data_IF_780025543544
#
_entry.id   IF_780025543544
#
_cell.length_a   1.000
_cell.length_b   1.000
_cell.length_c   1.000
_cell.angle_alpha   90.00
_cell.angle_beta   90.00
_cell.angle_gamma   90.00
#
_symmetry.space_group_name_H-M   'P 1'
#
loop_
_entity.id
_entity.type
_entity.pdbx_description
1 polymer ?
#
# COMPACT_ATOMS: atom_id res chain seq x y z
N UNK A 1 -9.79 -23.93 8.48
CA UNK A 1 -9.99 -22.85 8.23
C UNK A 1 -10.45 -21.39 8.83
N UNK A 2 -10.59 -21.81 10.55
CA UNK A 2 -11.03 -21.19 11.49
C UNK A 2 -9.73 -20.20 11.90
N UNK A 3 -8.22 -20.77 12.36
CA UNK A 3 -7.60 -19.78 13.19
C UNK A 3 -7.45 -18.54 12.02
N UNK A 4 -6.90 -18.72 10.53
CA UNK A 4 -6.45 -17.48 10.34
C UNK A 4 -7.69 -16.38 10.53
N UNK A 5 -8.53 -17.07 10.25
CA UNK A 5 -10.05 -15.85 9.94
C UNK A 5 -10.01 -14.77 11.25
N UNK A 6 -10.09 -15.86 12.39
CA UNK A 6 -10.01 -15.34 13.84
C UNK A 6 -9.19 -14.99 14.21
N UNK A 7 -7.41 -14.79 13.82
CA UNK A 7 -6.30 -13.89 13.84
C UNK A 7 -6.24 -12.09 13.22
N UNK A 8 -6.95 -12.55 12.08
CA UNK A 8 -7.90 -11.00 11.52
C UNK A 8 -8.21 -10.30 12.01
N UNK A 9 -9.60 -10.74 12.62
CA UNK A 9 -10.55 -10.49 12.92
C UNK A 9 -10.40 -9.68 14.58
N UNK A 10 -9.37 -10.62 15.46
CA UNK A 10 -8.29 -9.89 16.25
C UNK A 10 -7.80 -8.66 15.67
N UNK A 11 -6.83 -8.82 15.09
CA UNK A 11 -6.05 -7.57 14.49
C UNK A 11 -7.02 -6.31 14.28
N UNK A 12 -8.45 -6.44 13.29
CA UNK A 12 -9.38 -5.46 12.87
C UNK A 12 -10.10 -5.05 14.32
N UNK A 13 -10.67 -6.19 15.60
CA UNK A 13 -10.67 -5.73 16.82
C UNK A 13 -9.85 -4.45 17.36
N UNK A 14 -8.44 -4.73 17.28
CA UNK A 14 -7.27 -4.01 17.76
C UNK A 14 -7.67 -2.67 17.30
N UNK A 15 -7.50 -2.33 15.59
CA UNK A 15 -7.83 -1.36 15.19
C UNK A 15 -8.88 -0.72 15.49
N UNK A 16 -9.99 -1.26 15.49
CA UNK A 16 -11.29 -0.37 16.08
C UNK A 16 -11.15 0.10 17.56
N UNK A 17 -10.95 -0.76 18.37
CA UNK A 17 -10.56 -0.03 19.68
C UNK A 17 -10.00 1.03 20.27
N UNK A 18 -8.71 1.56 18.74
CA UNK A 18 -8.28 2.65 18.94
C UNK A 18 -9.21 3.92 18.25
N UNK A 19 -10.41 3.66 17.86
CA UNK A 19 -11.13 4.40 16.52
C UNK A 19 -10.85 5.90 17.24
N UNK A 20 -10.71 6.03 18.46
CA UNK A 20 -10.89 7.69 19.28
C UNK A 20 -9.86 8.44 18.86
N UNK A 21 -8.97 7.74 18.59
CA UNK A 21 -7.18 8.03 18.02
C UNK A 21 -7.45 8.55 16.60
N UNK A 22 -7.87 7.45 15.95
CA UNK A 22 -7.65 7.17 14.25
C UNK A 22 -8.86 7.68 13.76
N UNK A 23 -9.80 8.25 14.43
CA UNK A 23 -11.05 8.87 13.33
C UNK A 23 -11.14 7.41 12.19
N UNK A 24 -11.64 8.71 10.71
CA UNK A 24 -12.12 8.02 9.98
C UNK A 24 -11.15 7.00 9.06
N UNK A 25 -9.94 7.06 10.11
CA UNK A 25 -8.44 6.08 9.96
C UNK A 25 -8.78 4.64 10.00
N UNK A 26 -9.12 4.53 11.06
CA UNK A 26 -9.46 3.02 11.88
C UNK A 26 -10.44 2.33 11.03
N UNK A 27 -11.50 2.71 10.28
CA UNK A 27 -11.84 1.91 8.98
C UNK A 27 -11.51 1.71 7.76
N UNK A 28 -10.53 2.59 7.43
CA UNK A 28 -9.88 2.37 6.11
C UNK A 28 -8.97 1.33 6.43
N UNK A 29 -7.91 1.53 7.43
CA UNK A 29 -7.17 0.47 7.89
C UNK A 29 -7.83 -0.80 8.21
N UNK A 30 -8.91 -0.61 8.64
CA UNK A 30 -8.86 -2.43 8.80
C UNK A 30 -9.62 -2.97 7.60
N UNK A 31 -10.23 -1.66 6.70
CA UNK A 31 -10.58 -2.52 5.04
C UNK A 31 -9.16 -2.84 4.57
N UNK A 32 -8.20 -2.29 4.50
CA UNK A 32 -7.18 -2.53 3.89
C UNK A 32 -6.41 -3.27 4.65
N UNK A 33 -6.57 -4.05 5.61
CA UNK A 33 -5.88 -5.26 6.38
C UNK A 33 -6.77 -6.46 5.90
N UNK A 34 -7.95 -6.36 5.73
CA UNK A 34 -9.12 -7.09 5.15
C UNK A 34 -8.20 -7.74 3.80
N UNK A 35 -8.53 -6.68 2.66
CA UNK A 35 -8.02 -6.51 1.34
C UNK A 35 -6.65 -7.42 1.40
N UNK A 36 -6.09 -6.64 1.63
CA UNK A 36 -4.34 -6.86 1.83
C UNK A 36 -3.86 -8.17 2.29
N UNK A 37 -4.31 -8.79 3.24
CA UNK A 37 -4.03 -10.06 4.27
C UNK A 37 -3.28 -11.21 3.71
N UNK A 38 -4.02 -11.49 1.98
CA UNK A 38 -2.54 -12.58 1.61
C UNK A 38 -1.43 -12.04 1.07
N UNK A 39 -1.06 -10.84 0.68
CA UNK A 39 -0.31 -9.81 0.45
C UNK A 39 0.38 -9.26 1.65
N UNK A 40 0.22 -9.13 2.13
CA UNK A 40 0.35 -7.88 3.26
C UNK A 40 1.88 -7.74 3.39
N UNK A 41 3.06 -8.91 3.19
CA UNK A 41 4.24 -8.43 3.74
C UNK A 41 4.79 -7.80 2.65
N UNK A 42 4.21 -8.08 1.14
CA UNK A 42 4.68 -7.61 -0.49
C UNK A 42 4.21 -5.86 -0.20
N UNK A 43 3.19 -6.01 -0.18
CA UNK A 43 1.66 -4.45 -0.19
C UNK A 43 2.73 -3.47 1.16
N UNK A 44 2.78 -4.32 1.86
CA UNK A 44 3.78 -2.75 3.24
C UNK A 44 5.40 -2.41 2.31
N UNK A 45 5.86 -3.36 1.92
CA UNK A 45 7.49 -3.07 1.50
C UNK A 45 7.13 -2.51 0.55
N UNK A 46 6.38 -2.34 -0.59
CA UNK A 46 6.60 -1.33 -1.54
C UNK A 46 5.67 -0.33 -1.16
N UNK A 47 4.71 -0.26 -0.49
CA UNK A 47 4.53 1.47 0.38
C UNK A 47 5.44 1.67 1.10
N UNK A 48 6.22 1.27 1.72
CA UNK A 48 7.16 1.40 2.60
C UNK A 48 8.29 2.01 1.65
N UNK A 49 8.56 1.63 0.66
CA UNK A 49 10.08 1.87 -0.42
C UNK A 49 9.60 3.24 -1.31
N UNK A 50 8.22 2.98 -1.90
CA UNK A 50 7.59 4.77 -2.24
C UNK A 50 7.31 5.47 -1.62
N UNK A 51 6.85 5.23 -0.62
CA UNK A 51 6.98 6.32 0.99
C UNK A 51 8.36 6.73 1.37
N UNK A 52 9.03 6.15 0.86
CA UNK A 52 10.97 6.63 0.96
C UNK A 52 11.35 7.95 -0.03
N UNK A 53 11.19 7.02 -1.00
CA UNK A 53 11.31 7.64 -2.43
C UNK A 53 10.99 9.31 -2.70
N UNK A 54 9.20 9.11 -2.11
CA UNK A 54 8.68 10.43 -2.50
C UNK A 54 8.96 10.98 -0.97
N UNK A 55 9.56 11.11 -0.25
CA UNK A 55 9.65 11.73 1.66
C UNK A 55 8.35 12.08 2.13
N UNK A 56 7.39 11.08 1.73
CA UNK A 56 6.42 10.43 2.76
C UNK A 56 6.99 10.12 4.07
N UNK A 57 8.06 9.21 4.35
CA UNK A 57 8.17 8.36 5.58
C UNK A 57 9.89 8.39 5.32
N UNK A 58 10.54 8.53 6.16
CA UNK A 58 11.94 8.62 6.64
C UNK A 58 12.38 7.12 6.29
N UNK A 59 13.73 6.73 6.01
CA UNK A 59 14.71 5.48 5.74
C UNK A 59 14.44 4.83 7.02
N UNK A 60 14.71 5.28 8.33
CA UNK A 60 14.95 4.86 9.60
C UNK A 60 13.80 4.53 10.37
N UNK A 61 12.69 4.98 9.66
CA UNK A 61 11.35 4.78 10.33
C UNK A 61 10.70 3.36 9.72
N UNK A 62 9.93 2.75 10.08
CA UNK A 62 9.24 1.50 9.64
C UNK A 62 7.80 1.47 9.75
N UNK A 63 6.74 0.97 9.44
CA UNK A 63 5.01 1.28 9.02
C UNK A 63 4.65 1.15 10.65
N UNK A 64 5.22 -0.16 11.52
CA UNK A 64 4.94 -0.41 12.50
C UNK A 64 5.03 0.60 13.64
N UNK A 65 5.82 1.47 13.51
CA UNK A 65 6.46 2.69 14.51
C UNK A 65 5.08 3.74 13.95
N UNK A 66 4.72 4.29 12.80
CA UNK A 66 4.19 5.45 12.48
C UNK A 66 2.75 4.82 12.85
N UNK A 67 2.74 3.00 12.83
CA UNK A 67 1.08 3.15 13.11
C UNK A 67 0.57 3.00 14.90
N UNK A 68 1.81 2.82 15.68
CA UNK A 68 2.25 2.33 16.72
C UNK A 68 1.99 4.13 17.27
N UNK A 69 2.48 5.02 16.83
CA UNK A 69 2.34 6.72 17.11
C UNK A 69 0.85 6.84 16.97
N UNK A 70 0.44 6.58 16.07
CA UNK A 70 -1.05 7.46 15.20
C UNK A 70 -1.77 6.63 16.36
N UNK A 71 -1.65 5.47 16.79
CA UNK A 71 -2.07 4.38 17.65
C UNK A 71 -2.19 5.12 19.33
N UNK A 72 -1.73 5.95 19.17
CA UNK A 72 -1.35 6.54 20.68
C UNK A 72 -1.64 8.00 20.74
N UNK A 73 -1.57 8.54 19.65
CA UNK A 73 -2.21 10.15 19.63
C UNK A 73 -3.46 10.57 19.88
N UNK A 74 -3.15 11.64 20.35
CA UNK A 74 -4.71 12.42 20.89
C UNK A 74 -5.20 12.93 20.43
N UNK A 75 -4.36 13.15 18.84
CA UNK A 75 -5.13 13.87 17.78
C UNK A 75 -5.35 13.11 15.96
N UNK A 76 -6.10 12.73 15.43
CA UNK A 76 -7.00 12.45 14.52
C UNK A 76 -5.78 12.93 13.46
N UNK A 77 -5.84 12.45 12.29
CA UNK A 77 -6.23 12.96 10.93
C UNK A 77 -6.60 14.05 10.26
N UNK A 78 -7.85 13.86 10.79
CA UNK A 78 -8.59 14.89 10.36
C UNK A 78 -8.61 16.45 11.03
N UNK A 79 -7.72 16.00 12.00
CA UNK A 79 -6.92 17.66 12.66
C UNK A 79 -5.87 18.32 12.09
N UNK A 80 -5.95 17.71 11.17
CA UNK A 80 -4.85 18.10 10.12
C UNK A 80 -4.94 18.44 8.64
N UNK A 81 -4.10 19.15 7.90
CA UNK A 81 -4.75 20.10 6.77
C UNK A 81 -4.27 18.54 5.78
N UNK A 82 -3.03 18.01 5.93
CA UNK A 82 -2.80 17.25 5.19
C UNK A 82 -2.35 15.75 6.10
N UNK A 83 -1.63 14.44 5.34
CA UNK A 83 -2.10 13.42 6.23
C UNK A 83 0.12 13.71 6.11
N UNK A 84 0.58 14.44 5.33
CA UNK A 84 2.30 14.71 5.59
C UNK A 84 2.27 15.86 7.04
N UNK A 85 1.22 16.59 7.09
CA UNK A 85 1.39 17.26 8.35
C UNK A 85 1.11 16.30 9.74
N UNK A 86 0.17 15.54 9.48
CA UNK A 86 -0.03 14.65 10.76
C UNK A 86 1.43 13.61 10.73
N UNK A 87 1.71 12.69 9.58
CA UNK A 87 3.01 12.30 9.70
C UNK A 87 4.17 13.25 10.32
N UNK A 88 4.41 14.09 10.44
CA UNK A 88 5.19 15.10 10.78
C UNK A 88 4.60 14.94 12.40
N UNK A 89 3.50 15.42 13.22
CA UNK A 89 3.01 15.28 14.36
C UNK A 89 3.25 14.61 15.24
N UNK A 90 3.00 13.04 14.54
CA UNK A 90 3.27 11.67 15.00
C UNK A 90 5.04 11.56 15.08
N UNK A 91 5.69 12.41 14.53
CA UNK A 91 7.53 12.27 14.67
C UNK A 91 7.66 13.02 15.74
N UNK A 92 7.43 14.29 16.08
CA UNK A 92 7.62 15.14 16.52
C UNK A 92 7.07 15.05 17.55
N UNK A 93 5.39 14.68 18.27
CA UNK A 93 5.22 14.77 19.50
C UNK A 93 4.78 13.43 20.12
N UNK A 94 4.82 11.95 19.30
CA UNK A 94 4.60 10.75 20.36
C UNK A 94 5.83 9.83 20.38
N UNK A 95 6.21 9.70 21.35
CA UNK A 95 7.30 9.02 21.95
C UNK A 95 6.78 7.12 22.13
N UNK A 96 7.36 6.41 21.13
CA UNK A 96 7.59 5.08 21.61
C UNK A 96 7.89 4.45 22.52
N UNK A 97 8.08 3.84 23.38
CA UNK A 97 8.22 2.81 24.35
C UNK A 97 8.86 2.11 24.26
N UNK A 98 10.32 1.39 24.07
CA UNK A 98 10.78 0.32 23.31
C UNK A 98 10.23 -0.83 23.74
N UNK A 99 10.41 -0.94 24.98
CA UNK A 99 10.04 -2.52 25.81
C UNK A 99 8.53 -2.70 25.59
N UNK A 100 7.57 -1.89 25.62
CA UNK A 100 6.28 -2.22 24.92
C UNK A 100 6.08 -1.95 23.62
N UNK A 101 7.16 -1.68 22.47
CA UNK A 101 7.16 -2.30 21.05
C UNK A 101 7.71 -3.70 21.00
N UNK A 102 8.68 -4.16 21.55
CA UNK A 102 9.05 -5.05 21.55
C UNK A 102 8.34 -6.43 22.18
N UNK A 103 7.73 -6.39 23.14
CA UNK A 103 6.90 -7.18 23.99
C UNK A 103 5.34 -7.17 23.30
N UNK A 104 5.13 -6.38 22.63
CA UNK A 104 3.83 -6.27 21.61
C UNK A 104 3.41 -7.39 20.91
N UNK A 105 2.33 -7.64 21.00
CA UNK A 105 1.68 -9.24 20.36
C UNK A 105 1.84 -9.31 19.03
N UNK A 106 1.62 -10.49 18.18
CA UNK A 106 1.63 -10.39 16.51
C UNK A 106 0.64 -9.64 16.07
N UNK A 107 -0.55 -9.84 17.07
CA UNK A 107 -1.53 -9.23 16.37
C UNK A 107 -1.70 -7.91 16.77
N UNK A 108 -0.87 -6.95 17.76
CA UNK A 108 -0.90 -5.33 17.93
C UNK A 108 0.22 -4.87 16.87
N UNK A 109 1.12 -5.60 16.99
CA UNK A 109 2.37 -5.33 15.12
C UNK A 109 1.84 -5.13 14.35
N UNK A 110 0.88 -6.48 13.99
CA UNK A 110 0.17 -6.36 13.05
C UNK A 110 -0.79 -4.93 12.40
N UNK A 111 -1.55 -5.05 13.59
CA UNK A 111 -2.54 -3.36 13.54
C UNK A 111 -1.60 -2.58 13.39
N UNK A 112 -0.88 -2.17 14.44
CA UNK A 112 0.45 -1.24 13.76
C UNK A 112 0.68 -0.83 12.81
N UNK A 113 0.93 -2.03 12.23
CA UNK A 113 1.81 -2.22 10.77
C UNK A 113 0.91 -1.88 9.67
N UNK A 114 -0.43 -1.79 9.90
CA UNK A 114 -1.76 -1.76 8.56
C UNK A 114 -1.84 -0.19 8.71
N UNK A 115 -2.08 -0.47 9.74
CA UNK A 115 -2.10 1.44 10.48
C UNK A 115 -1.26 2.27 9.77
N UNK A 116 -0.15 2.15 9.62
CA UNK A 116 1.00 2.69 9.43
C UNK A 116 1.43 2.77 7.85
N UNK A 117 0.93 1.81 7.01
CA UNK A 117 1.08 1.71 6.06
C UNK A 117 -0.42 2.33 5.13
N UNK A 118 -1.42 2.36 5.95
CA UNK A 118 -2.43 2.93 5.66
C UNK A 118 -2.39 4.74 5.52
N UNK A 119 -1.53 4.79 6.76
CA UNK A 119 -1.15 6.34 6.88
C UNK A 119 -0.38 6.89 5.76
N UNK A 120 0.67 5.96 5.40
CA UNK A 120 2.24 6.09 4.29
C UNK A 120 1.82 5.87 2.99
N UNK A 121 0.10 5.05 2.35
CA UNK A 121 -0.38 5.27 1.49
C UNK A 121 -1.12 6.27 1.10
N UNK A 122 -1.74 7.13 2.03
CA UNK A 122 -2.20 7.78 1.80
C UNK A 122 -1.24 9.48 1.84
N UNK A 123 -0.67 9.47 2.45
CA UNK A 123 0.53 10.35 1.80
C UNK A 123 1.08 10.15 0.93
N UNK A 124 1.22 9.14 0.34
CA UNK A 124 1.59 8.71 -1.08
C UNK A 124 0.85 9.22 -2.06
N UNK A 125 -0.79 9.23 -2.02
CA UNK A 125 -1.76 9.74 -2.75
C UNK A 125 -1.64 11.01 -2.64
N UNK A 126 -1.52 12.22 -1.59
CA UNK A 126 -1.26 13.71 -1.97
C UNK A 126 -0.06 14.05 -2.63
N UNK A 127 1.12 12.79 -2.34
CA UNK A 127 2.06 13.58 -3.08
C UNK A 127 2.03 13.11 -4.71
N UNK A 128 0.85 12.42 -4.94
CA UNK A 128 1.10 11.89 -6.45
C UNK A 128 -0.51 13.03 -6.87
N UNK A 129 -0.92 13.15 -6.19
CA UNK A 129 -1.98 14.10 -6.58
C UNK A 129 -3.39 12.92 -7.23
N UNK A 130 -3.39 12.08 -6.73
CA UNK A 130 -4.88 11.19 -6.64
C UNK A 130 -4.69 10.14 -5.68
N UNK A 131 -6.04 9.43 -5.72
CA UNK A 131 -6.28 7.89 -4.97
C UNK A 131 -5.89 6.58 -5.41
N UNK A 132 -5.16 6.05 -4.49
CA UNK A 132 -4.58 4.72 -5.00
C UNK A 132 -5.60 3.82 -4.24
N UNK A 133 -6.17 2.96 -4.85
CA UNK A 133 -7.03 2.07 -4.52
C UNK A 133 -6.72 0.71 -3.66
N UNK A 134 -6.89 0.36 -2.61
CA UNK A 134 -6.57 -1.33 -2.21
C UNK A 134 -6.14 -2.21 -3.69
N UNK A 135 -7.07 -2.81 -4.04
CA UNK A 135 -6.96 -3.62 -4.84
C UNK A 135 -5.60 -3.20 -6.25
N UNK A 136 -5.17 -2.06 -6.42
CA UNK A 136 -4.09 -1.60 -6.94
C UNK A 136 -3.03 -1.85 -6.40
N UNK A 137 -2.44 -2.12 -4.93
CA UNK A 137 -1.63 -2.61 -4.16
C UNK A 137 -1.64 -3.96 -3.76
N UNK A 138 -2.48 -4.23 -3.86
CA UNK A 138 -2.73 -5.99 -4.12
C UNK A 138 -2.69 -6.76 -5.69
N UNK A 139 -2.70 -5.61 -6.68
CA UNK A 139 -2.59 -6.10 -8.04
C UNK A 139 -1.20 -6.38 -8.01
N UNK A 140 -0.18 -4.71 -8.04
CA UNK A 140 1.18 -4.62 -8.25
C UNK A 140 1.67 -5.48 -7.11
N UNK A 141 1.40 -6.65 -6.19
CA UNK A 141 2.39 -7.41 -5.16
C UNK A 141 1.62 -8.85 -6.05
N UNK A 142 0.78 -9.05 -6.72
CA UNK A 142 0.43 -9.96 -7.24
C UNK A 142 1.11 -10.08 -8.23
N UNK A 143 1.11 -9.22 -9.42
CA UNK A 143 2.16 -9.09 -10.24
C UNK A 143 3.86 -9.29 -10.22
N UNK A 144 4.45 -9.80 -8.65
CA UNK A 144 5.65 -9.61 -8.76
C UNK A 144 6.44 -8.50 -8.73
N UNK A 145 6.13 -7.27 -8.44
CA UNK A 145 6.19 -5.92 -8.49
C UNK A 145 7.12 -5.59 -7.29
N UNK A 146 7.41 -6.20 -6.01
CA UNK A 146 8.34 -5.78 -5.00
C UNK A 146 10.07 -6.06 -5.56
N UNK A 147 10.31 -5.26 -5.22
CA UNK A 147 12.14 -4.95 -5.36
C UNK A 147 12.09 -4.13 -7.12
N UNK A 148 10.96 -4.10 -7.78
CA UNK A 148 10.91 -3.27 -9.20
C UNK A 148 10.13 -1.74 -9.20
N UNK A 149 10.63 -1.00 -7.91
CA UNK A 149 10.11 0.52 -7.55
C UNK A 149 10.48 0.81 -8.80
N UNK A 150 10.91 1.47 -9.80
CA UNK A 150 10.77 2.17 -11.00
C UNK A 150 9.37 1.59 -11.79
N UNK A 151 9.09 0.00 -12.37
CA UNK A 151 7.58 -0.21 -12.60
C UNK A 151 6.65 0.50 -11.95
N UNK A 152 6.58 0.04 -10.06
CA UNK A 152 5.75 0.70 -9.38
C UNK A 152 5.21 2.23 -9.35
N UNK A 153 6.35 2.58 -9.97
CA UNK A 153 6.02 4.54 -9.60
C UNK A 153 5.96 4.41 -11.17
N UNK A 154 6.15 4.26 -12.21
CA UNK A 154 5.43 4.40 -13.23
C UNK A 154 4.18 4.09 -13.61
N UNK A 155 3.31 2.51 -13.15
CA UNK A 155 2.39 1.95 -13.09
C UNK A 155 1.68 3.54 -12.14
N UNK A 156 1.92 3.50 -10.78
CA UNK A 156 1.25 5.10 -10.10
C UNK A 156 0.98 6.13 -10.98
N UNK A 157 2.19 6.55 -12.05
CA UNK A 157 2.06 7.76 -12.73
C UNK A 157 1.10 7.62 -14.32
N UNK A 158 1.27 6.63 -14.27
CA UNK A 158 0.23 5.90 -16.00
C UNK A 158 -1.12 5.43 -15.41
N UNK A 159 -1.66 4.86 -14.84
CA UNK A 159 -3.24 4.51 -14.19
C UNK A 159 -3.68 5.16 -12.85
N UNK A 160 -3.65 6.80 -13.26
CA UNK A 160 -3.97 7.45 -12.45
C UNK A 160 -5.62 7.80 -11.63
N UNK A 161 -6.27 7.46 -12.70
CA UNK A 161 -7.98 7.30 -12.26
C UNK A 161 -8.18 5.81 -11.95
N UNK A 162 -9.61 5.93 -11.19
CA UNK A 162 -10.25 4.98 -10.30
C UNK A 162 -10.78 3.39 -11.11
N UNK A 163 -10.73 3.92 -12.85
CA UNK A 163 -11.30 2.96 -13.57
C UNK A 163 -9.66 2.22 -14.22
N UNK A 164 -8.60 3.10 -15.08
CA UNK A 164 -7.46 2.66 -14.98
C UNK A 164 -7.21 1.93 -14.29
N UNK A 165 -6.85 2.05 -12.54
CA UNK A 165 -6.74 1.26 -11.36
C UNK A 165 -7.18 -0.41 -11.51
N UNK A 166 -8.77 -0.37 -11.54
CA UNK A 166 -9.63 -0.86 -11.74
C UNK A 166 -8.87 -2.34 -13.26
N UNK A 167 -8.95 -1.57 -14.02
CA UNK A 167 -8.58 -2.57 -15.52
C UNK A 167 -6.76 -2.81 -15.25
N UNK A 168 -6.09 -2.03 -14.38
CA UNK A 168 -4.88 -2.54 -14.19
C UNK A 168 -5.12 -3.68 -13.30
N UNK A 169 -5.53 -3.99 -12.08
CA UNK A 169 -6.22 -4.50 -11.12
C UNK A 169 -6.80 -6.44 -11.63
N UNK A 170 -8.00 -5.83 -12.84
CA UNK A 170 -8.57 -7.06 -13.60
C UNK A 170 -7.63 -7.89 -14.26
N UNK A 171 -6.66 -6.64 -15.40
CA UNK A 171 -5.42 -7.13 -15.90
C UNK A 171 -4.86 -8.32 -15.24
N UNK A 172 -4.27 -8.34 -14.03
CA UNK A 172 -3.46 -9.27 -13.12
C UNK A 172 -4.10 -10.47 -12.87
N UNK A 173 -5.18 -10.22 -12.34
CA UNK A 173 -6.41 -11.08 -11.84
C UNK A 173 -6.78 -11.89 -13.01
N UNK A 174 -6.58 -11.94 -14.15
CA UNK A 174 -6.99 -12.42 -15.53
C UNK A 174 -8.38 -12.36 -16.09
N UNK A 175 -9.28 -11.31 -15.08
CA UNK A 175 -10.44 -10.83 -15.73
C UNK A 175 -10.61 -9.53 -16.37
N UNK A 176 -9.58 -9.12 -17.03
CA UNK A 176 -9.81 -7.93 -17.85
C UNK A 176 -10.64 -8.13 -19.08
N UNK A 177 -11.36 -7.67 -19.88
CA UNK A 177 -12.23 -8.02 -21.10
C UNK A 177 -11.24 -7.72 -22.06
N UNK A 178 -11.54 -8.11 -23.75
CA UNK A 178 -10.57 -8.09 -24.32
C UNK A 178 -9.77 -6.33 -24.79
N UNK A 179 -10.84 -5.60 -24.60
CA UNK A 179 -10.42 -4.08 -24.64
C UNK A 179 -9.48 -3.75 -23.65
N UNK A 180 -10.14 -4.05 -22.35
CA UNK A 180 -9.66 -3.70 -21.54
C UNK A 180 -7.84 -4.28 -21.26
N UNK A 181 -8.34 -5.41 -21.72
CA UNK A 181 -6.56 -6.11 -21.78
C UNK A 181 -5.82 -5.29 -22.89
N UNK A 182 -6.27 -5.14 -23.72
CA UNK A 182 -5.49 -4.10 -24.90
C UNK A 182 -4.65 -2.97 -24.35
N UNK A 183 -5.64 -1.88 -23.72
CA UNK A 183 -5.02 -0.41 -23.52
C UNK A 183 -4.28 -1.10 -22.62
N UNK A 184 -4.03 -1.98 -21.21
CA UNK A 184 -3.18 -2.12 -20.30
C UNK A 184 -2.46 -2.93 -20.77
N UNK A 185 -2.14 -3.54 -21.70
CA UNK A 185 -1.21 -4.19 -22.31
C UNK A 185 -0.02 -3.15 -22.83
N UNK A 186 -0.89 -2.12 -23.61
CA UNK A 186 -0.60 -1.27 -24.39
C UNK A 186 0.71 -0.14 -23.33
N UNK A 187 -0.09 0.51 -22.19
CA UNK A 187 0.41 1.09 -21.61
C UNK A 187 1.97 0.68 -20.72
N UNK A 188 1.46 -0.94 -20.36
CA UNK A 188 2.76 -1.78 -19.32
C UNK A 188 4.09 -1.51 -21.04
N UNK A 189 3.06 -2.30 -21.44
CA UNK A 189 4.87 -1.79 -22.56
C UNK A 189 5.34 -0.91 -22.76
N UNK A 190 4.79 0.57 -22.60
CA UNK A 190 5.29 1.78 -23.08
C UNK A 190 6.06 2.00 -21.61
N UNK A 191 5.44 1.87 -20.48
CA UNK A 191 6.03 1.93 -19.04
C UNK A 191 8.06 0.91 -19.36
N UNK A 192 7.90 -0.08 -19.39
CA UNK A 192 9.08 -1.55 -19.79
C UNK A 192 9.91 -0.76 -20.39
N UNK A 193 9.28 -0.35 -22.13
CA UNK A 193 10.55 0.71 -23.40
C UNK A 193 10.66 1.34 -22.68
N UNK A 194 10.34 2.48 -21.85
CA UNK A 194 11.11 3.67 -21.32
C UNK A 194 12.12 3.76 -20.03
N UNK A 195 12.27 2.10 -19.88
CA UNK A 195 12.91 1.23 -18.74
C UNK A 195 14.01 0.82 -19.08
N UNK A 196 13.93 0.19 -20.13
CA UNK A 196 14.58 -0.87 -21.06
C UNK A 196 14.74 -0.36 -22.22
N UNK A 197 15.04 0.73 -22.84
CA UNK A 197 14.76 1.16 -24.48
C UNK A 197 15.63 0.42 -25.12
N UNK A 198 16.29 -0.76 -24.45
CA UNK A 198 17.34 -1.49 -25.53
C UNK A 198 16.88 -3.14 -25.86
N UNK A 199 15.98 -3.08 -24.37
CA UNK A 199 15.10 -4.57 -24.35
C UNK A 199 14.63 -4.99 -26.18
N UNK A 200 14.29 -6.48 -26.15
CA UNK A 200 13.87 -6.93 -27.34
C UNK A 200 12.23 -6.70 -27.46
N UNK A 201 11.17 -6.25 -28.15
CA UNK A 201 10.07 -6.26 -27.95
C UNK A 201 9.25 -7.94 -27.60
N UNK A 202 9.89 -8.71 -27.91
CA UNK A 202 9.07 -10.26 -27.21
C UNK A 202 10.26 -10.13 -26.05
N UNK A 203 10.93 -9.17 -25.52
CA UNK A 203 11.06 -9.55 -23.90
C UNK A 203 10.27 -8.45 -23.05
N UNK A 204 10.32 -7.12 -23.73
CA UNK A 204 9.29 -6.38 -23.15
C UNK A 204 7.63 -7.33 -23.35
N UNK A 205 7.27 -7.95 -24.24
CA UNK A 205 6.21 -8.48 -23.78
C UNK A 205 5.58 -10.04 -23.18
N UNK A 206 6.79 -10.62 -23.05
CA UNK A 206 7.09 -11.32 -21.71
C UNK A 206 6.51 -11.12 -20.47
N UNK A 207 7.64 -9.75 -20.27
CA UNK A 207 7.62 -9.30 -19.26
C UNK A 207 5.99 -8.87 -18.62
N UNK A 208 5.36 -8.35 -19.59
CA UNK A 208 3.73 -7.54 -19.55
C UNK A 208 3.31 -8.83 -18.98
N UNK A 209 3.19 -10.02 -19.99
CA UNK A 209 2.23 -11.44 -19.83
C UNK A 209 2.45 -11.71 -18.88
N UNK A 210 3.71 -11.69 -18.30
CA UNK A 210 3.74 -12.40 -16.64
C UNK A 210 3.63 -11.85 -16.03
N UNK A 211 2.78 -10.65 -15.73
CA UNK A 211 1.79 -10.10 -14.95
C UNK A 211 1.02 -10.26 -14.70
N UNK A 212 0.03 -11.50 -15.93
CA UNK A 212 -1.22 -11.90 -15.56
C UNK A 212 -1.15 -13.23 -15.33
N UNK A 213 -1.73 -13.12 -13.90
CA UNK A 213 -1.65 -14.35 -13.00
C UNK A 213 -2.79 -15.86 -13.34
N UNK A 214 -3.47 -15.64 -14.57
CA UNK A 214 -4.60 -16.19 -14.72
C UNK A 214 -3.93 -17.25 -15.81
N UNK A 215 -3.19 -17.41 -16.29
CA UNK A 215 -1.71 -17.85 -17.25
C UNK A 215 -0.90 -18.57 -16.83
#
# INVERSE_FOLDING_TARGET
MGWIGDFFSGVGSLISSVSSSLGGLASIAGNFLKVVSPYLGIVTNIISVIGNILGVKKDDENLEDIGAKAMKSDKKPENFDSYNDYIKHLRENIKLDKEEMENASKELKLARTAVGATIVSKGIEEKKGMEISVDTWVAMAKAGLDGKIDVVNLILDTFKDKNEQKDFANYVDGKAGFKEEKIVTDKLTDIYKSLEPNASDIDIEKKVMDMDKSK
#
